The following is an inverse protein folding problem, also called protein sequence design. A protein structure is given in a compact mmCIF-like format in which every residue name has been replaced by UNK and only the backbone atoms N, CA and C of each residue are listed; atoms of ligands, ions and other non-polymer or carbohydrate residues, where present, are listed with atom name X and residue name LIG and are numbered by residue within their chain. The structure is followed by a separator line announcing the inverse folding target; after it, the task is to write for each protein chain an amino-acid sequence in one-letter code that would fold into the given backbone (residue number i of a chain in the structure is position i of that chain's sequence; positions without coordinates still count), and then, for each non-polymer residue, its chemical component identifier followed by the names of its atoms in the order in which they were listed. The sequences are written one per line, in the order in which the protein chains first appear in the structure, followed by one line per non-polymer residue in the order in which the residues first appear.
data_IF_434783408862
#
_entry.id   IF_434783408862
#
_cell.length_a   1.000
_cell.length_b   1.000
_cell.length_c   1.000
_cell.angle_alpha   90.00
_cell.angle_beta   90.00
_cell.angle_gamma   90.00
#
_symmetry.space_group_name_H-M   'P 1'
#
loop_
_entity.id
_entity.type
_entity.pdbx_description
1 polymer ?
#
# COMPACT_ATOMS: atom_id res chain seq x y z
N UNK A 1 -9.51 2.62 13.02
CA UNK A 1 -9.33 2.79 11.56
C UNK A 1 -7.98 1.97 11.43
N UNK A 2 -8.32 1.18 10.12
CA UNK A 2 -7.44 0.42 9.28
C UNK A 2 -5.80 1.13 8.32
N UNK A 3 -4.64 0.95 9.42
CA UNK A 3 -3.48 1.23 8.79
C UNK A 3 -2.96 0.41 7.96
N UNK A 4 -2.66 0.55 6.54
CA UNK A 4 -1.91 -0.37 5.98
C UNK A 4 -0.41 0.33 5.93
N UNK A 5 0.51 -0.74 6.02
CA UNK A 5 1.89 -0.67 6.56
C UNK A 5 2.74 -1.79 5.64
N UNK A 6 4.24 -1.55 5.59
CA UNK A 6 5.07 -2.30 4.86
C UNK A 6 6.10 -2.70 5.60
N UNK A 7 7.05 -3.40 5.40
CA UNK A 7 8.07 -4.15 6.56
C UNK A 7 9.30 -2.94 6.22
N UNK A 8 9.41 -2.04 5.42
CA UNK A 8 9.81 -0.47 5.39
C UNK A 8 8.68 0.41 5.28
N UNK A 9 8.29 1.24 6.10
CA UNK A 9 6.99 2.21 6.34
C UNK A 9 6.48 3.11 4.89
N UNK A 10 5.90 2.52 4.38
CA UNK A 10 5.01 3.16 3.08
C UNK A 10 3.79 3.48 3.88
N UNK A 11 3.68 4.30 4.70
CA UNK A 11 2.47 5.16 5.07
C UNK A 11 2.02 6.42 4.57
N UNK A 12 1.24 7.32 5.35
CA UNK A 12 1.38 9.01 5.40
C UNK A 12 2.21 9.48 5.11
N UNK A 13 3.40 8.94 6.22
CA UNK A 13 4.42 9.74 6.32
C UNK A 13 5.66 9.15 5.56
N UNK A 14 5.43 8.67 4.27
CA UNK A 14 6.38 8.18 3.93
C UNK A 14 7.06 9.10 2.91
N UNK A 15 8.05 9.32 3.31
CA UNK A 15 9.52 10.04 2.53
C UNK A 15 9.49 10.02 1.42
N UNK A 16 8.81 8.84 0.86
CA UNK A 16 8.84 8.67 -0.88
C UNK A 16 7.87 9.47 -1.46
N UNK A 17 7.08 10.37 -0.85
CA UNK A 17 5.61 11.45 -1.66
C UNK A 17 4.90 10.68 -2.05
N UNK A 18 4.03 11.16 -2.58
CA UNK A 18 2.73 10.43 -3.52
C UNK A 18 2.28 9.11 -3.49
N UNK A 19 1.89 9.52 -1.57
CA UNK A 19 1.57 7.98 -1.01
C UNK A 19 0.07 8.35 -0.50
N UNK A 20 -1.11 8.00 -0.49
CA UNK A 20 -2.29 8.59 -0.26
C UNK A 20 -2.77 7.48 0.52
N UNK A 21 -3.57 7.89 1.51
CA UNK A 21 -4.49 6.69 2.53
C UNK A 21 -5.96 7.73 2.70
N UNK A 22 -6.65 6.35 1.69
CA UNK A 22 -7.87 7.16 1.23
C UNK A 22 -8.91 6.29 2.90
N UNK A 23 -9.56 6.42 3.97
CA UNK A 23 -10.61 5.88 4.87
C UNK A 23 -11.94 5.68 4.68
N UNK A 24 -12.42 4.88 3.59
CA UNK A 24 -14.08 5.02 3.40
C UNK A 24 -14.92 4.72 4.84
N UNK A 25 -15.83 5.76 5.26
CA UNK A 25 -16.03 5.06 6.66
C UNK A 25 -18.30 4.58 6.13
N UNK A 26 -18.61 3.82 6.56
CA UNK A 26 -19.76 2.66 6.43
C UNK A 26 -19.70 1.59 7.45
N UNK A 27 -20.85 0.75 7.65
CA UNK A 27 -20.78 -0.20 7.81
C UNK A 27 -20.02 -1.15 7.94
N UNK A 28 -19.19 -0.84 6.81
CA UNK A 28 -17.85 -1.91 6.82
C UNK A 28 -16.84 -0.28 6.25
N UNK A 29 -15.91 -0.41 7.07
CA UNK A 29 -14.91 0.44 6.63
C UNK A 29 -13.44 -0.18 5.98
N UNK A 30 -13.35 0.47 4.89
CA UNK A 30 -12.70 0.86 3.36
C UNK A 30 -11.44 0.91 3.76
N UNK A 31 -9.84 0.91 3.82
CA UNK A 31 -8.82 1.37 3.39
C UNK A 31 -8.10 1.85 2.36
N UNK A 32 -8.08 2.72 1.58
CA UNK A 32 -7.57 2.36 0.23
C UNK A 32 -5.63 2.72 0.32
N UNK A 33 -4.60 2.38 -0.23
CA UNK A 33 -3.73 2.75 -0.01
C UNK A 33 -3.37 2.94 -1.50
N UNK A 34 -2.71 4.07 -1.62
CA UNK A 34 -2.48 4.35 -3.23
C UNK A 34 -0.92 5.17 -3.38
N UNK A 35 -0.57 4.41 -4.72
CA UNK A 35 0.78 4.71 -4.19
C UNK A 35 1.43 4.83 -6.40
N UNK A 36 1.13 6.54 -6.15
CA UNK A 36 1.64 6.78 -7.47
C UNK A 36 2.88 6.74 -7.93
N UNK A 37 3.26 6.95 -9.44
CA UNK A 37 4.66 6.55 -9.93
C UNK A 37 5.22 5.84 -9.31
N UNK A 38 4.37 4.04 -8.74
CA UNK A 38 5.07 2.99 -8.38
C UNK A 38 6.54 2.54 -9.24
N UNK A 39 7.47 2.39 -8.42
CA UNK A 39 8.82 1.57 -9.10
C UNK A 39 8.96 0.30 -8.41
N UNK A 40 9.96 -0.65 -9.07
CA UNK A 40 10.35 -1.68 -8.39
C UNK A 40 10.61 -1.96 -6.89
N UNK A 41 11.13 -0.67 -6.59
CA UNK A 41 11.29 -0.57 -4.98
C UNK A 41 10.11 -0.21 -4.06
N UNK A 42 9.31 0.19 -4.21
CA UNK A 42 7.89 0.16 -3.74
C UNK A 42 6.71 -1.85 -3.55
N UNK A 43 7.77 -2.31 -4.57
CA UNK A 43 7.67 -4.14 -4.17
C UNK A 43 7.78 -4.52 -2.48
N UNK A 44 6.95 -5.32 -1.96
CA UNK A 44 6.81 -5.55 -0.58
C UNK A 44 6.01 -6.38 -0.06
N UNK A 45 6.12 -6.84 1.17
CA UNK A 45 4.64 -7.45 2.17
C UNK A 45 4.02 -6.28 2.68
N UNK A 46 3.10 -5.48 2.06
CA UNK A 46 2.03 -5.05 2.47
C UNK A 46 1.16 -5.58 3.89
N UNK A 47 0.64 -4.86 4.60
CA UNK A 47 0.07 -5.56 6.07
C UNK A 47 -0.98 -4.51 6.44
N UNK A 48 -2.25 -4.66 6.29
CA UNK A 48 -3.15 -3.81 7.20
C UNK A 48 -3.23 -4.22 8.17
N UNK A 49 -3.26 -3.83 9.35
CA UNK A 49 -3.79 -3.33 10.74
C UNK A 49 -5.08 -2.78 11.08
N UNK A 50 -6.16 -3.07 10.73
CA UNK A 50 -7.27 -2.93 11.55
C UNK A 50 -7.16 -2.53 12.87
N UNK A 51 -8.18 -2.15 13.72
CA UNK A 51 -8.00 -1.51 15.32
C UNK A 51 -8.99 -2.56 15.59
N UNK A 52 -9.51 -3.34 15.47
CA UNK A 52 -10.45 -4.40 15.75
C UNK A 52 -10.48 -5.75 15.34
N UNK A 53 -9.25 -6.03 14.34
CA UNK A 53 -9.35 -7.61 14.37
C UNK A 53 -7.82 -7.80 13.82
N UNK A 54 -7.34 -8.85 13.95
CA UNK A 54 -5.45 -9.38 13.29
C UNK A 54 -5.21 -8.65 12.18
N UNK A 55 -4.03 -8.19 12.11
CA UNK A 55 -3.12 -7.77 11.32
C UNK A 55 -3.36 -9.26 9.93
N UNK A 56 -3.30 -8.47 8.84
CA UNK A 56 -3.25 -9.22 7.06
C UNK A 56 -2.78 -8.75 6.30
N UNK A 57 -1.40 -9.29 6.00
CA UNK A 57 -0.70 -9.17 4.60
C UNK A 57 -0.50 -9.70 3.68
N UNK A 58 -0.03 -8.95 2.70
CA UNK A 58 -0.04 -9.80 1.04
C UNK A 58 1.63 -8.99 0.33
N UNK A 59 1.90 -10.00 -0.11
CA UNK A 59 2.87 -9.16 -1.41
C UNK A 59 2.61 -8.52 -2.22
N UNK A 60 3.03 -7.79 -2.67
CA UNK A 60 2.72 -6.57 -3.88
C UNK A 60 4.75 -6.87 -4.69
N UNK A 61 4.34 -7.15 -5.95
CA UNK A 61 5.68 -6.89 -6.90
C UNK A 61 5.23 -5.61 -8.30
N UNK A 62 5.92 -5.11 -7.89
CA UNK A 62 5.91 -3.95 -9.37
C UNK A 62 7.04 -4.51 -10.25
N UNK A 63 6.67 -4.57 -11.49
CA UNK A 63 7.18 -4.83 -12.77
C UNK A 63 7.48 -3.68 -13.84
N UNK A 64 8.61 -3.14 -14.05
CA UNK A 64 8.71 -2.51 -15.10
C UNK A 64 8.48 -3.02 -16.23
N UNK A 65 7.45 -2.93 -17.15
CA UNK A 65 7.40 -4.09 -18.00
C UNK A 65 7.94 -2.80 -19.72
N UNK A 66 9.40 -2.86 -19.54
CA UNK A 66 9.95 -2.69 -20.77
C UNK A 66 9.47 -3.12 -22.07
N UNK A 67 8.16 -2.10 -23.16
CA UNK A 67 8.22 -3.33 -23.97
C UNK A 67 9.01 -3.88 -24.89
N UNK A 68 9.43 -4.91 -24.71
CA UNK A 68 10.87 -4.99 -26.42
C UNK A 68 9.91 -4.96 -27.04
N UNK A 69 10.60 -3.57 -28.29
CA UNK A 69 9.52 -3.41 -29.19
C UNK A 69 10.68 -4.75 -29.84
N UNK A 70 9.56 -5.97 -30.46
CA UNK A 70 10.31 -6.87 -31.59
C UNK A 70 10.25 -6.22 -32.65
#
# INVERSE_FOLDING_TARGET
MPTIYLLQEINYDSARGGVSVITEKGDITVSYLLIQRATEKDSGKYTCHPSNANPEGLSVHVLNVKQKAG
#
